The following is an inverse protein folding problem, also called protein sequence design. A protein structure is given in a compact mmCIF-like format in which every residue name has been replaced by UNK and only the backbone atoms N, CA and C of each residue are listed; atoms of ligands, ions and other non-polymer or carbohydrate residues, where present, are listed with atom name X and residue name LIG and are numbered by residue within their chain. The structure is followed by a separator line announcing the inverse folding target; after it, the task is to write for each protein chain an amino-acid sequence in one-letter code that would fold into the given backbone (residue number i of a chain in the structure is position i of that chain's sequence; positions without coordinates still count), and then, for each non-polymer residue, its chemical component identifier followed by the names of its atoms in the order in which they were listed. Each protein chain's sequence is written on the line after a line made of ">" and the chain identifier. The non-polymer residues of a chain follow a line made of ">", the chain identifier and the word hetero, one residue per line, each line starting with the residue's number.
data_IF_352135270580
#
_entry.id   IF_352135270580
#
_cell.length_a   1.000
_cell.length_b   1.000
_cell.length_c   1.000
_cell.angle_alpha   90.00
_cell.angle_beta   90.00
_cell.angle_gamma   90.00
#
_symmetry.space_group_name_H-M   'P 1'
#
loop_
_entity.id
_entity.type
_entity.pdbx_description
1 polymer ?
#
# COMPACT_ATOMS: atom_id res chain seq x y z
N UNK A 1 -12.76 17.86 0.44
CA UNK A 1 -13.15 19.10 0.40
C UNK A 1 -13.29 19.29 2.07
N UNK A 2 -12.68 20.56 2.72
CA UNK A 2 -13.01 20.74 4.15
C UNK A 2 -14.34 20.82 4.62
N UNK A 3 -14.66 19.82 5.78
CA UNK A 3 -15.86 19.52 6.59
C UNK A 3 -15.77 19.48 7.66
N UNK A 4 -16.45 20.23 8.45
CA UNK A 4 -16.63 20.12 10.13
C UNK A 4 -17.62 18.83 10.70
N UNK A 5 -16.41 18.49 11.51
CA UNK A 5 -16.53 17.16 12.42
C UNK A 5 -16.67 15.77 11.22
N UNK A 6 -16.15 15.68 10.41
CA UNK A 6 -16.19 14.63 9.08
C UNK A 6 -14.30 14.23 9.29
N UNK A 7 -14.29 13.23 9.19
CA UNK A 7 -12.82 12.26 9.13
C UNK A 7 -12.74 11.85 7.15
N UNK A 8 -11.65 12.15 6.92
CA UNK A 8 -11.17 12.01 5.47
C UNK A 8 -10.44 10.46 6.07
N UNK A 9 -10.74 9.61 5.11
CA UNK A 9 -9.56 8.22 5.18
C UNK A 9 -9.91 8.24 3.44
N UNK A 10 -7.90 7.47 3.15
CA UNK A 10 -7.21 7.15 2.43
C UNK A 10 -6.89 5.29 2.62
N UNK A 11 -6.82 4.87 1.61
CA UNK A 11 -6.33 3.84 1.90
C UNK A 11 -4.92 3.87 1.68
N UNK A 12 -4.08 2.75 2.06
CA UNK A 12 -2.22 2.54 1.88
C UNK A 12 -2.07 1.35 0.81
N UNK A 13 -0.88 1.52 0.71
CA UNK A 13 0.41 0.46 -0.53
C UNK A 13 -0.17 -1.04 0.33
N UNK A 14 -0.17 -1.20 1.21
CA UNK A 14 -0.56 -2.40 1.89
C UNK A 14 -2.38 -2.98 1.38
N UNK A 15 -2.91 -2.38 1.48
CA UNK A 15 -4.55 -2.37 0.97
C UNK A 15 -4.39 -2.50 -0.92
N UNK A 16 -3.62 -2.24 -1.19
CA UNK A 16 -3.21 -1.99 -2.70
C UNK A 16 -2.80 -3.52 -2.36
N UNK A 17 -1.92 -4.30 -2.26
CA UNK A 17 -1.57 -5.53 -2.30
C UNK A 17 -2.66 -6.63 -1.67
N UNK A 18 -2.85 -6.49 -0.81
CA UNK A 18 -3.68 -7.27 -0.20
C UNK A 18 -5.17 -7.53 -1.16
N UNK A 19 -5.69 -6.71 -1.54
CA UNK A 19 -6.89 -6.35 -3.06
C UNK A 19 -5.97 -6.63 -4.16
N UNK A 20 -4.91 -6.80 -4.20
CA UNK A 20 -4.56 -7.90 -5.83
C UNK A 20 -4.41 -6.50 -6.48
N UNK A 21 -4.80 -5.31 -6.49
CA UNK A 21 -4.68 -3.71 -7.14
C UNK A 21 -6.54 -3.25 -7.22
N UNK A 22 -7.72 -3.85 -6.91
CA UNK A 22 -8.77 -3.66 -6.91
C UNK A 22 -9.16 -2.41 -5.95
N UNK A 23 -8.12 -2.27 -5.21
CA UNK A 23 -8.49 -0.57 -4.61
C UNK A 23 -7.12 -0.15 -4.04
N UNK A 24 -7.01 0.96 -4.99
CA UNK A 24 -5.45 1.70 -5.16
C UNK A 24 -5.10 2.36 -4.39
N UNK A 25 -4.07 2.72 -3.92
CA UNK A 25 -3.18 3.77 -3.32
C UNK A 25 -3.20 5.07 -3.66
N UNK A 26 -3.79 6.16 -3.54
CA UNK A 26 -3.84 7.36 -4.95
C UNK A 26 -2.52 7.89 -3.75
N UNK A 27 -1.93 8.71 -4.89
CA UNK A 27 -1.41 10.10 -4.75
C UNK A 27 -1.76 11.06 -4.43
N UNK A 28 -1.38 11.83 -2.98
CA UNK A 28 -2.28 13.09 -2.77
C UNK A 28 -0.95 13.78 -1.90
N UNK A 29 -0.99 15.20 -2.22
CA UNK A 29 -0.25 16.18 -1.67
C UNK A 29 -1.30 17.23 -1.15
N UNK A 30 -0.45 17.96 -0.11
CA UNK A 30 -1.39 19.77 0.38
C UNK A 30 -0.34 20.48 -0.16
N UNK A 31 -0.81 21.41 -0.37
CA UNK A 31 -0.55 22.75 -1.54
C UNK A 31 -0.62 24.00 -0.60
N UNK A 32 0.77 24.65 -0.14
CA UNK A 32 1.11 26.21 0.75
C UNK A 32 -0.31 26.64 0.50
N UNK A 33 -0.50 27.72 0.74
CA UNK A 33 -1.69 29.27 1.13
C UNK A 33 -0.62 29.83 1.42
N UNK A 34 -0.76 31.18 1.12
CA UNK A 34 -0.30 32.75 1.92
C UNK A 34 -1.04 33.07 2.74
N UNK A 35 -2.19 32.78 2.74
CA UNK A 35 -3.14 32.71 4.11
C UNK A 35 -3.88 31.99 4.26
N UNK A 36 -3.95 31.91 5.93
CA UNK A 36 -4.20 30.74 6.62
C UNK A 36 -3.74 29.85 7.04
N UNK A 37 -3.68 29.01 8.09
CA UNK A 37 -3.33 28.09 8.92
C UNK A 37 -4.04 26.62 8.86
N UNK A 38 -3.44 25.49 8.34
CA UNK A 38 -4.53 24.73 8.24
C UNK A 38 -3.64 23.42 8.88
N UNK A 39 -4.87 23.01 10.27
CA UNK A 39 -3.95 21.98 11.06
C UNK A 39 -4.26 20.48 10.25
N UNK A 40 -3.79 19.60 10.88
CA UNK A 40 -3.53 18.20 10.18
C UNK A 40 -3.05 17.08 11.38
N UNK A 41 -4.52 16.08 11.62
CA UNK A 41 -4.16 15.24 12.64
C UNK A 41 -4.41 13.85 11.74
N UNK A 42 -3.23 13.57 12.04
CA UNK A 42 -3.28 11.83 11.17
C UNK A 42 -2.68 11.12 11.55
N UNK A 43 -4.09 9.90 11.46
CA UNK A 43 -3.51 8.89 12.50
C UNK A 43 -3.19 7.48 11.35
N UNK A 44 -2.04 6.55 11.61
CA UNK A 44 -2.21 5.48 9.90
C UNK A 44 -2.44 4.53 11.03
N UNK A 45 -3.17 3.34 10.76
CA UNK A 45 -3.11 2.13 11.10
C UNK A 45 -2.58 1.45 10.35
N UNK A 46 -1.39 0.36 10.71
CA UNK A 46 -0.16 0.00 9.89
C UNK A 46 -0.45 -1.50 10.07
N UNK A 47 0.06 -2.64 9.42
CA UNK A 47 0.12 -3.83 9.86
C UNK A 47 1.74 -3.65 10.77
N UNK A 48 1.53 -5.16 11.60
CA UNK A 48 3.07 -5.24 12.14
C UNK A 48 4.32 -5.26 11.60
N UNK A 49 5.18 -4.71 12.20
CA UNK A 49 6.57 -4.86 11.64
C UNK A 49 7.07 -5.84 10.96
N UNK A 50 6.37 -7.60 11.48
CA UNK A 50 6.84 -8.96 11.18
C UNK A 50 5.51 -9.39 10.29
N UNK A 51 4.04 -8.31 10.25
CA UNK A 51 3.39 -9.00 9.17
C UNK A 51 3.71 -9.21 7.80
N UNK A 52 3.47 -10.35 7.77
CA UNK A 52 3.38 -10.83 6.39
C UNK A 52 2.57 -10.34 5.08
N UNK A 53 2.09 -9.31 4.23
CA UNK A 53 1.60 -8.86 2.94
C UNK A 53 1.44 -9.40 1.93
N UNK A 54 0.91 -9.53 1.12
CA UNK A 54 0.51 -10.49 -0.17
C UNK A 54 -1.29 -10.51 -0.44
N UNK A 55 -1.30 -10.64 -2.19
CA UNK A 55 -3.00 -10.61 -2.80
C UNK A 55 -3.57 -11.98 -1.68
N UNK A 56 -4.57 -11.50 -1.29
CA UNK A 56 -5.71 -12.36 -0.71
C UNK A 56 -6.30 -13.28 -1.57
N UNK A 57 -5.55 -14.84 -1.55
CA UNK A 57 -6.09 -15.87 -2.32
C UNK A 57 -7.69 -15.57 -2.80
N UNK A 58 -8.75 -15.22 -1.94
CA UNK A 58 -9.82 -15.55 -2.42
C UNK A 58 -10.14 -14.27 -3.30
N UNK A 59 -9.35 -13.11 -3.29
CA UNK A 59 -9.56 -11.90 -4.21
C UNK A 59 -9.36 -12.38 -5.87
N UNK A 60 -7.77 -12.77 -5.76
CA UNK A 60 -7.02 -13.44 -6.71
C UNK A 60 -8.07 -14.52 -7.86
N UNK A 61 -8.17 -15.68 -7.09
CA UNK A 61 -8.75 -16.63 -7.49
C UNK A 61 -10.58 -16.18 -7.78
N UNK A 62 -11.29 -14.53 -7.77
CA UNK A 62 -12.18 -14.25 -7.71
C UNK A 62 -11.85 -13.43 -9.52
N UNK A 63 -10.56 -12.82 -9.51
CA UNK A 63 -10.29 -12.04 -10.73
C UNK A 63 -9.79 -12.87 -11.73
N UNK A 64 -9.25 -14.05 -11.13
CA UNK A 64 -8.64 -15.23 -12.19
C UNK A 64 -10.22 -15.78 -13.32
N UNK A 65 -11.33 -16.17 -12.28
CA UNK A 65 -12.30 -16.50 -13.04
C UNK A 65 -13.12 -15.74 -13.95
N UNK A 66 -13.41 -14.21 -13.61
CA UNK A 66 -14.12 -13.51 -14.54
C UNK A 66 -13.03 -12.73 -15.57
N UNK A 67 -11.66 -12.94 -15.40
CA UNK A 67 -10.86 -11.53 -16.07
C UNK A 67 -9.59 -12.32 -16.19
N UNK A 68 -9.25 -13.80 -15.95
CA UNK A 68 -8.13 -14.80 -16.31
C UNK A 68 -6.41 -13.54 -15.33
N UNK A 69 -6.81 -13.08 -14.47
CA UNK A 69 -5.99 -11.86 -14.27
C UNK A 69 -5.13 -13.21 -12.76
N UNK A 70 -4.10 -12.79 -13.06
CA UNK A 70 -3.12 -13.71 -12.16
C UNK A 70 -2.73 -13.17 -10.65
N UNK A 71 -2.20 -13.17 -9.60
CA UNK A 71 -1.53 -12.45 -8.35
C UNK A 71 -0.47 -11.77 -9.05
N UNK A 72 -0.63 -9.95 -9.24
CA UNK A 72 0.27 -8.99 -9.62
C UNK A 72 0.84 -8.64 -8.95
N UNK A 73 0.79 -8.28 -7.22
CA UNK A 73 1.82 -8.13 -6.00
C UNK A 73 2.51 -9.17 -5.37
N UNK A 74 3.48 -8.51 -5.18
CA UNK A 74 4.47 -9.65 -4.66
C UNK A 74 3.95 -10.00 -3.12
N UNK A 75 4.82 -10.61 -2.56
CA UNK A 75 4.34 -11.63 -0.59
C UNK A 75 5.81 -10.93 -0.28
N UNK A 76 5.76 -10.15 1.09
CA UNK A 76 7.12 -9.15 1.86
C UNK A 76 6.97 -9.38 3.12
N UNK A 77 7.50 -8.79 4.34
CA UNK A 77 7.71 -8.77 5.44
C UNK A 77 7.35 -7.31 5.24
N UNK A 78 6.26 -6.36 5.79
CA UNK A 78 5.91 -5.13 6.28
C UNK A 78 7.04 -4.02 6.28
N UNK A 79 8.13 -4.53 7.60
CA UNK A 79 9.29 -4.09 8.00
C UNK A 79 10.40 -3.68 6.96
N UNK A 80 10.26 -4.50 5.96
CA UNK A 80 11.36 -4.68 4.90
C UNK A 80 11.12 -3.58 3.74
N UNK A 81 9.43 -3.60 3.56
CA UNK A 81 8.85 -2.59 2.51
C UNK A 81 9.26 -1.19 3.42
N UNK A 82 9.04 -1.02 4.41
CA UNK A 82 8.92 0.17 4.75
C UNK A 82 10.27 0.79 4.97
N UNK A 83 11.16 -0.16 5.27
CA UNK A 83 13.00 0.39 4.88
C UNK A 83 13.05 0.80 3.51
N UNK A 84 12.74 0.72 2.55
CA UNK A 84 12.27 0.95 1.40
C UNK A 84 11.80 2.36 0.93
N UNK A 85 10.72 2.31 1.30
CA UNK A 85 9.18 3.31 1.44
C UNK A 85 10.16 4.61 1.70
N UNK A 86 10.83 4.66 3.34
CA UNK A 86 11.52 6.15 3.54
C UNK A 86 12.25 6.23 2.66
N UNK A 87 13.13 5.73 2.09
CA UNK A 87 14.29 6.38 1.08
C UNK A 87 13.25 7.04 -0.21
N UNK A 88 12.17 5.84 0.01
CA UNK A 88 11.31 6.16 -1.89
C UNK A 88 10.27 7.19 -1.64
N UNK A 89 10.26 7.49 -0.53
CA UNK A 89 8.45 8.15 -0.35
C UNK A 89 8.34 8.70 -1.40
N UNK A 90 8.81 10.14 -2.00
CA UNK A 90 8.46 10.75 -2.77
C UNK A 90 8.79 10.48 -4.49
N UNK A 91 9.30 9.20 -4.38
CA UNK A 91 9.40 8.51 -5.89
C UNK A 91 8.26 7.67 -6.42
N UNK A 92 8.08 7.22 -7.76
CA UNK A 92 7.34 6.53 -8.19
C UNK A 92 6.66 5.00 -7.46
N UNK A 93 5.99 5.06 -7.40
CA UNK A 93 5.31 3.86 -6.34
C UNK A 93 5.69 2.04 -6.98
N UNK A 94 5.71 2.00 -8.17
CA UNK A 94 5.45 0.60 -8.84
C UNK A 94 7.21 0.14 -8.65
N UNK A 95 8.02 0.88 -8.37
CA UNK A 95 9.70 0.22 -8.48
C UNK A 95 9.23 -0.03 -6.86
N UNK A 96 8.72 0.41 -5.76
CA UNK A 96 8.93 -0.35 -4.58
C UNK A 96 8.18 -2.29 -4.73
N UNK A 97 7.11 -1.83 -5.32
CA UNK A 97 6.74 -3.16 -5.27
C UNK A 97 7.77 -4.22 -6.14
N UNK A 98 8.04 -4.00 -7.11
CA UNK A 98 8.91 -4.52 -8.05
C UNK A 98 10.85 -4.94 -7.23
N UNK A 99 10.92 -3.69 -6.15
CA UNK A 99 11.89 -4.21 -5.52
C UNK A 99 11.60 -5.72 -4.42
N UNK A 100 9.99 -5.48 -4.16
CA UNK A 100 9.78 -6.62 -3.12
C UNK A 100 9.11 -8.11 -3.81
N UNK A 101 9.64 -7.85 -4.97
CA UNK A 101 9.59 -9.29 -6.08
C UNK A 101 10.96 -9.75 -5.73
N UNK A 102 12.20 -9.14 -5.99
CA UNK A 102 13.95 -9.05 -5.93
C UNK A 102 13.58 -9.84 -4.75
N UNK A 103 13.22 -9.64 -3.68
CA UNK A 103 13.68 -9.66 -2.04
C UNK A 103 12.66 -10.77 -1.37
N UNK A 104 11.78 -11.41 -2.22
CA UNK A 104 11.17 -12.71 -1.69
C UNK A 104 11.94 -14.07 -1.37
N UNK A 105 11.82 -14.24 -0.01
CA UNK A 105 12.83 -15.63 0.50
C UNK A 105 12.55 -16.78 -0.47
N UNK A 106 13.42 -18.00 -0.63
CA UNK A 106 12.51 -19.01 -0.71
C UNK A 106 12.26 -19.55 0.30
N UNK A 107 10.88 -20.34 -0.14
CA UNK A 107 10.38 -21.14 1.36
C UNK A 107 11.57 -22.63 1.58
N UNK A 108 11.83 -22.29 2.85
CA UNK A 108 12.53 -23.81 3.31
C UNK A 108 11.19 -24.69 3.26
N UNK A 109 11.39 -26.10 2.26
CA UNK A 109 10.52 -27.01 2.43
C UNK A 109 10.81 -27.60 3.57
N UNK A 110 9.95 -27.90 4.25
CA UNK A 110 10.26 -28.98 5.72
C UNK A 110 9.94 -30.09 4.96
#
# INVERSE_FOLDING_TARGET
>A
PPMRHSIVVNLGDQLEVITNGKYKSVLHRVVAQTDGNRMSIASFYNPGSDAVVFPAPSLVQKEAEKDDVAAVYPRFVFEDYMKLYVIQKFQAKEPRFEAMKATALPIPTS
#
